data_IF_504725561785
#
_entry.id   IF_504725561785
#
_cell.length_a   1.000
_cell.length_b   1.000
_cell.length_c   1.000
_cell.angle_alpha   90.00
_cell.angle_beta   90.00
_cell.angle_gamma   90.00
#
_symmetry.space_group_name_H-M   'P 1'
#
loop_
_entity.id
_entity.type
_entity.pdbx_description
1 polymer ?
#
# COMPACT_ATOMS: atom_id res chain seq x y z
N UNK A 1 -66.24 36.36 32.64
CA UNK A 1 -66.58 35.96 31.46
C UNK A 1 -66.36 37.00 30.10
N UNK A 2 -66.58 37.80 29.77
CA UNK A 2 -66.45 38.46 28.24
C UNK A 2 -64.51 39.31 28.36
N UNK A 3 -64.70 39.41 29.93
CA UNK A 3 -62.79 40.08 29.74
C UNK A 3 -61.89 39.16 29.28
N UNK A 4 -62.05 37.91 30.20
CA UNK A 4 -60.89 36.91 30.06
C UNK A 4 -61.24 35.79 28.78
N UNK A 5 -61.72 36.18 27.85
CA UNK A 5 -61.87 35.80 26.59
C UNK A 5 -60.93 36.64 25.81
N UNK A 6 -60.97 38.18 25.89
CA UNK A 6 -60.19 39.06 25.35
C UNK A 6 -59.28 38.89 25.21
N UNK A 7 -58.94 38.91 27.00
CA UNK A 7 -57.48 38.57 27.43
C UNK A 7 -56.70 37.40 26.66
N UNK A 8 -57.72 36.40 26.29
CA UNK A 8 -56.83 34.78 25.89
C UNK A 8 -56.92 35.37 24.20
N UNK A 9 -57.93 36.33 23.61
CA UNK A 9 -57.44 36.32 22.44
C UNK A 9 -56.47 37.31 21.71
N UNK A 10 -55.90 38.27 22.62
CA UNK A 10 -55.17 39.36 23.04
C UNK A 10 -53.37 38.36 23.06
N UNK A 11 -53.25 37.45 23.79
CA UNK A 11 -51.88 36.97 23.96
C UNK A 11 -51.93 35.69 23.10
N UNK A 12 -53.03 35.53 22.73
CA UNK A 12 -52.48 34.33 21.72
C UNK A 12 -52.12 35.15 20.23
N UNK A 13 -52.72 36.34 19.87
CA UNK A 13 -52.45 36.94 19.02
C UNK A 13 -50.94 36.99 18.68
N UNK A 14 -50.89 38.24 20.17
CA UNK A 14 -49.35 38.31 20.54
C UNK A 14 -48.26 37.48 19.95
N UNK A 15 -48.72 35.94 21.14
CA UNK A 15 -47.91 34.63 20.44
C UNK A 15 -47.39 34.83 19.56
N UNK A 16 -48.55 34.76 18.14
CA UNK A 16 -48.22 34.19 17.25
C UNK A 16 -47.81 35.52 15.97
N UNK A 17 -48.44 36.80 16.39
CA UNK A 17 -47.63 37.72 15.64
C UNK A 17 -46.07 38.51 15.74
N UNK A 18 -46.26 38.48 17.09
CA UNK A 18 -45.06 39.06 17.74
C UNK A 18 -45.71 40.65 18.49
N UNK A 19 -46.65 40.92 17.76
CA UNK A 19 -47.26 42.28 17.89
C UNK A 19 -48.58 42.37 18.76
N UNK A 20 -49.00 43.68 19.63
CA UNK A 20 -49.60 43.88 20.50
C UNK A 20 -51.26 44.26 19.45
N UNK A 21 -52.30 43.79 19.49
CA UNK A 21 -53.39 43.89 18.74
C UNK A 21 -53.68 45.27 19.25
N UNK A 22 -54.66 45.90 18.12
CA UNK A 22 -55.32 47.12 18.71
C UNK A 22 -56.64 46.72 19.04
N UNK A 23 -57.68 47.08 19.81
CA UNK A 23 -59.47 46.89 20.76
C UNK A 23 -59.72 46.83 19.16
N UNK A 24 -59.62 47.86 18.23
CA UNK A 24 -60.81 47.34 17.21
C UNK A 24 -60.69 45.65 17.06
N UNK A 25 -59.58 45.61 16.65
CA UNK A 25 -58.84 44.19 16.28
C UNK A 25 -59.04 43.02 16.57
N UNK A 26 -58.97 43.24 18.32
CA UNK A 26 -59.69 42.20 19.08
C UNK A 26 -61.38 42.02 19.16
N UNK A 27 -61.87 43.24 18.97
CA UNK A 27 -63.55 43.08 19.20
C UNK A 27 -63.75 42.38 18.07
N UNK A 28 -63.13 42.88 16.27
CA UNK A 28 -63.56 42.30 15.51
C UNK A 28 -63.16 40.79 15.34
N UNK A 29 -62.38 40.15 15.99
CA UNK A 29 -61.86 38.66 15.98
C UNK A 29 -62.73 37.71 16.90
N UNK A 30 -63.41 38.96 17.81
CA UNK A 30 -64.47 37.93 18.87
C UNK A 30 -65.81 38.02 18.49
N UNK A 31 -65.95 39.28 17.59
CA UNK A 31 -67.48 39.17 16.83
C UNK A 31 -67.34 38.53 15.45
N UNK A 32 -66.58 38.44 14.70
CA UNK A 32 -66.70 37.11 13.69
C UNK A 32 -66.44 35.80 14.29
N UNK A 33 -66.37 34.88 15.21
CA UNK A 33 -65.74 33.88 14.99
C UNK A 33 -64.34 33.63 14.56
N UNK A 34 -63.59 34.79 14.07
CA UNK A 34 -62.70 34.43 13.05
C UNK A 34 -61.29 33.90 14.10
N UNK A 35 -61.05 34.40 15.04
CA UNK A 35 -60.10 34.09 16.29
C UNK A 35 -59.20 32.63 16.03
N UNK A 36 -59.75 31.42 15.93
CA UNK A 36 -59.63 30.14 15.87
C UNK A 36 -59.38 30.09 14.38
N UNK A 37 -59.42 30.57 13.46
CA UNK A 37 -59.27 30.43 12.22
C UNK A 37 -57.73 31.17 11.46
N UNK A 38 -57.51 32.62 12.19
CA UNK A 38 -56.77 33.56 11.81
C UNK A 38 -54.88 33.27 13.01
N UNK A 39 -55.38 31.95 13.84
CA UNK A 39 -54.56 31.56 14.39
C UNK A 39 -54.13 30.41 14.23
N UNK A 40 -54.78 29.27 13.58
CA UNK A 40 -54.50 28.18 13.15
C UNK A 40 -53.49 28.59 11.46
N UNK A 41 -53.93 29.66 11.06
CA UNK A 41 -53.47 29.85 9.50
C UNK A 41 -52.02 30.34 10.05
N UNK A 42 -51.96 31.31 10.78
CA UNK A 42 -50.64 31.97 11.23
C UNK A 42 -49.80 31.33 12.09
N UNK A 43 -50.57 30.31 12.29
CA UNK A 43 -49.28 29.21 13.22
C UNK A 43 -48.52 28.18 11.93
N UNK A 44 -49.49 28.28 11.01
CA UNK A 44 -49.17 27.26 9.99
C UNK A 44 -48.10 28.14 8.28
N UNK A 45 -48.39 29.36 8.65
CA UNK A 45 -47.62 30.16 7.81
C UNK A 45 -45.95 30.73 8.46
N UNK A 46 -46.52 30.78 9.93
CA UNK A 46 -45.38 31.63 10.41
C UNK A 46 -44.42 30.04 11.23
N UNK A 47 -44.88 29.23 10.62
CA UNK A 47 -43.92 27.83 11.29
C UNK A 47 -43.75 27.34 9.80
N UNK A 48 -44.01 27.33 8.83
CA UNK A 48 -43.74 26.87 7.37
C UNK A 48 -41.78 27.79 6.67
N UNK A 49 -42.26 28.87 7.52
CA UNK A 49 -41.23 29.73 7.33
C UNK A 49 -40.02 29.22 7.76
N UNK A 50 -39.78 29.19 9.12
CA UNK A 50 -38.34 29.18 9.88
C UNK A 50 -38.25 27.41 9.83
N UNK A 51 -39.79 26.44 9.53
CA UNK A 51 -38.84 25.26 9.69
C UNK A 51 -38.15 25.00 7.32
N UNK A 52 -39.07 25.73 6.93
CA UNK A 52 -38.19 26.11 5.36
C UNK A 52 -36.83 26.02 5.49
N UNK A 53 -36.46 27.49 6.09
CA UNK A 53 -35.07 28.65 6.26
C UNK A 53 -33.65 27.31 7.13
N UNK A 54 -34.61 26.24 8.29
CA UNK A 54 -33.96 25.17 9.29
C UNK A 54 -33.76 24.34 7.99
N UNK A 55 -34.43 24.17 7.19
CA UNK A 55 -34.61 22.95 6.15
C UNK A 55 -33.29 23.20 5.60
N UNK A 56 -33.48 24.79 4.82
CA UNK A 56 -32.36 25.06 3.56
C UNK A 56 -31.09 25.48 4.34
N UNK A 57 -30.94 25.39 5.77
CA UNK A 57 -29.37 25.49 6.08
C UNK A 57 -29.45 23.98 6.50
N UNK A 58 -29.91 23.10 6.66
CA UNK A 58 -29.64 21.45 6.82
C UNK A 58 -29.71 21.03 5.72
N UNK A 59 -29.76 21.45 4.41
CA UNK A 59 -29.41 20.65 2.99
C UNK A 59 -28.16 21.39 2.78
N UNK A 60 -27.80 22.77 3.09
CA UNK A 60 -26.26 23.34 2.77
C UNK A 60 -25.17 22.63 3.06
N UNK A 61 -25.47 22.14 4.61
CA UNK A 61 -24.60 21.50 5.50
C UNK A 61 -24.75 20.12 4.93
N UNK A 62 -25.38 19.52 4.45
CA UNK A 62 -25.69 18.02 4.33
C UNK A 62 -24.52 17.67 2.98
N UNK A 63 -24.39 18.38 1.96
CA UNK A 63 -23.48 18.71 0.74
C UNK A 63 -22.17 18.48 1.03
N UNK A 64 -22.02 18.98 1.94
CA UNK A 64 -20.67 19.04 2.29
C UNK A 64 -20.20 17.98 3.02
N UNK A 65 -21.16 17.21 3.81
CA UNK A 65 -21.12 15.90 4.46
C UNK A 65 -20.93 14.73 3.14
N UNK A 66 -21.36 15.04 2.31
CA UNK A 66 -21.91 13.79 1.54
C UNK A 66 -20.66 14.00 0.38
N UNK A 67 -19.95 14.73 0.13
CA UNK A 67 -18.51 15.11 -0.16
C UNK A 67 -17.24 14.65 0.92
N UNK A 68 -17.45 14.88 2.07
CA UNK A 68 -16.61 13.74 2.97
C UNK A 68 -16.79 12.39 3.13
N UNK A 69 -17.88 11.76 2.68
CA UNK A 69 -18.39 10.47 2.51
C UNK A 69 -17.84 10.00 0.96
N UNK A 70 -17.88 10.69 0.34
CA UNK A 70 -17.16 10.05 -1.18
C UNK A 70 -15.94 10.20 -0.93
N UNK A 71 -14.86 10.99 -0.60
CA UNK A 71 -13.83 11.27 -0.21
C UNK A 71 -13.32 10.16 0.31
N UNK A 72 -14.47 9.76 1.36
CA UNK A 72 -13.91 8.67 2.42
C UNK A 72 -13.94 7.08 1.75
N UNK A 73 -15.14 6.80 0.99
CA UNK A 73 -15.36 5.61 -0.14
C UNK A 73 -14.04 5.50 -0.95
N UNK A 74 -13.75 6.97 -1.55
CA UNK A 74 -12.30 6.64 -2.37
C UNK A 74 -10.92 6.46 -1.79
N UNK A 75 -11.26 6.76 -0.90
CA UNK A 75 -9.66 6.65 0.01
C UNK A 75 -9.58 5.15 0.21
N UNK A 76 -10.97 4.31 0.84
CA UNK A 76 -10.76 3.12 0.77
C UNK A 76 -10.53 2.12 0.22
N UNK A 77 -11.27 2.46 -1.15
CA UNK A 77 -11.10 1.76 -2.69
C UNK A 77 -9.63 1.99 -3.15
N UNK A 78 -9.08 2.83 -2.80
CA UNK A 78 -7.73 3.19 -3.33
C UNK A 78 -6.40 2.36 -2.13
N UNK A 79 -6.83 2.27 -0.91
CA UNK A 79 -6.21 1.33 -0.32
C UNK A 79 -6.30 -0.27 -0.61
N UNK A 80 -7.07 -0.57 -0.73
CA UNK A 80 -7.94 -2.00 -1.44
C UNK A 80 -7.37 -2.11 -2.59
N UNK A 81 -7.49 -1.11 -4.04
CA UNK A 81 -6.24 -1.56 -4.83
C UNK A 81 -4.84 -1.35 -4.87
N UNK A 82 -4.34 -0.76 -3.92
CA UNK A 82 -2.64 -0.39 -3.68
C UNK A 82 -2.48 -2.09 -3.21
N UNK A 83 -3.04 -2.49 -2.58
CA UNK A 83 -2.81 -3.83 -1.63
C UNK A 83 -2.87 -5.13 -2.85
N UNK A 84 -3.18 -5.29 -3.84
CA UNK A 84 -3.50 -5.93 -5.33
C UNK A 84 -2.08 -5.89 -5.70
N UNK A 85 -1.21 -4.51 -6.04
CA UNK A 85 -0.22 -3.92 -7.00
C UNK A 85 0.88 -4.82 -5.77
N UNK A 86 0.72 -4.27 -4.40
CA UNK A 86 1.83 -4.59 -3.81
C UNK A 86 1.91 -6.22 -3.63
N UNK A 87 0.61 -6.24 -3.77
CA UNK A 87 0.92 -8.59 -3.92
C UNK A 87 1.23 -8.64 -5.00
N UNK A 88 1.08 -8.48 -5.88
CA UNK A 88 1.56 -8.55 -7.60
C UNK A 88 3.29 -8.52 -7.27
N UNK A 89 3.89 -7.63 -6.90
CA UNK A 89 5.00 -7.06 -6.78
C UNK A 89 5.92 -8.18 -6.01
N UNK A 90 5.69 -8.05 -4.92
CA UNK A 90 6.17 -9.40 -3.98
C UNK A 90 6.31 -10.92 -4.51
N UNK A 91 5.43 -11.10 -5.56
CA UNK A 91 5.31 -12.60 -6.15
C UNK A 91 6.50 -12.75 -7.50
N UNK A 92 7.29 -11.30 -7.79
CA UNK A 92 8.32 -11.35 -8.66
C UNK A 92 9.52 -10.84 -8.06
N UNK A 93 9.88 -10.69 -6.99
CA UNK A 93 11.00 -10.07 -6.05
C UNK A 93 10.96 -11.81 -5.50
N UNK A 94 10.47 -12.64 -4.60
CA UNK A 94 10.86 -13.85 -4.18
C UNK A 94 11.26 -15.23 -5.08
N UNK A 95 10.91 -15.08 -6.12
CA UNK A 95 11.12 -15.90 -7.33
C UNK A 95 12.62 -15.88 -7.91
N UNK A 96 13.07 -14.65 -7.56
CA UNK A 96 14.79 -14.04 -8.23
C UNK A 96 15.27 -14.51 -7.04
N UNK A 97 15.35 -14.27 -5.69
CA UNK A 97 15.55 -14.42 -4.35
C UNK A 97 15.87 -15.54 -4.10
N UNK A 98 15.21 -16.83 -4.05
CA UNK A 98 15.52 -18.31 -3.60
C UNK A 98 16.31 -18.80 -4.91
N UNK A 99 16.83 -18.16 -6.39
CA UNK A 99 17.36 -18.49 -7.14
C UNK A 99 18.97 -18.60 -7.05
N UNK A 100 19.09 -17.80 -5.76
CA UNK A 100 20.64 -17.46 -5.45
C UNK A 100 21.54 -17.86 -4.58
N UNK A 101 20.21 -19.04 -4.14
CA UNK A 101 20.99 -19.63 -3.22
C UNK A 101 21.01 -21.33 -3.46
N UNK A 102 20.07 -21.81 -4.35
CA UNK A 102 19.98 -23.28 -4.78
C UNK A 102 21.58 -23.46 -5.69
N UNK A 103 21.96 -22.43 -6.35
CA UNK A 103 23.58 -22.80 -7.16
C UNK A 103 24.54 -22.84 -5.79
N UNK A 104 24.64 -22.72 -4.58
CA UNK A 104 25.63 -22.94 -3.74
C UNK A 104 25.04 -24.57 -3.36
N UNK A 105 24.30 -24.72 -3.09
CA UNK A 105 23.83 -26.08 -3.13
C UNK A 105 23.71 -27.11 -3.69
N UNK A 106 23.51 -27.14 -5.18
CA UNK A 106 23.54 -27.62 -6.18
C UNK A 106 25.07 -27.92 -6.34
N UNK A 107 26.11 -26.67 -6.83
CA UNK A 107 27.55 -26.87 -6.36
C UNK A 107 28.13 -28.19 -5.57
N UNK A 108 27.73 -27.86 -4.21
CA UNK A 108 28.02 -28.65 -3.02
C UNK A 108 27.87 -29.88 -3.35
N UNK A 109 26.26 -30.36 -3.92
CA UNK A 109 26.05 -31.67 -4.42
C UNK A 109 27.34 -32.78 -4.65
N UNK A 110 27.55 -31.48 -6.16
CA UNK A 110 28.13 -32.05 -7.24
C UNK A 110 29.24 -32.02 -7.10
N UNK A 111 29.85 -31.67 -5.94
CA UNK A 111 31.67 -31.82 -5.33
C UNK A 111 31.84 -32.82 -4.33
N UNK A 112 30.60 -33.07 -3.86
CA UNK A 112 30.47 -34.05 -2.87
C UNK A 112 30.44 -35.36 -3.52
N UNK A 113 29.23 -35.85 -4.58
CA UNK A 113 29.70 -36.70 -5.75
C UNK A 113 30.82 -37.36 -6.38
N UNK A 114 31.51 -36.28 -6.93
CA UNK A 114 32.52 -36.13 -7.09
C UNK A 114 33.86 -36.65 -6.42
N UNK A 115 33.80 -36.50 -4.90
CA UNK A 115 34.62 -37.02 -3.64
C UNK A 115 34.81 -38.23 -3.43
N UNK A 116 33.44 -38.35 -3.31
CA UNK A 116 32.61 -39.88 -3.06
C UNK A 116 33.13 -41.36 -3.98
N UNK A 117 33.15 -40.83 -5.54
CA UNK A 117 33.78 -41.53 -7.01
C UNK A 117 35.08 -41.70 -6.73
N UNK A 118 36.11 -40.69 -6.38
CA UNK A 118 37.41 -40.51 -6.42
C UNK A 118 37.94 -41.27 -5.01
N UNK A 119 37.01 -41.55 -4.22
CA UNK A 119 37.37 -42.39 -3.11
C UNK A 119 37.19 -44.18 -3.22
N UNK A 120 36.04 -44.41 -3.49
CA UNK A 120 35.78 -45.36 -4.60
C UNK A 120 36.37 -45.65 -5.60
N UNK A 121 37.02 -45.54 -6.38
CA UNK A 121 38.20 -45.65 -7.69
C UNK A 121 39.25 -45.51 -6.64
N UNK A 122 39.78 -44.93 -6.02
CA UNK A 122 41.05 -45.26 -5.00
C UNK A 122 41.55 -46.18 -4.06
N UNK A 123 40.29 -46.80 -3.43
CA UNK A 123 40.07 -48.07 -3.33
C UNK A 123 40.16 -49.22 -3.77
N UNK A 124 38.96 -49.08 -5.24
CA UNK A 124 39.23 -49.84 -6.01
C UNK A 124 40.43 -49.97 -7.11
N UNK A 125 41.52 -49.13 -7.08
CA UNK A 125 42.39 -48.67 -7.34
C UNK A 125 43.56 -48.41 -6.54
N UNK A 126 44.22 -50.15 -5.86
CA UNK A 126 45.36 -49.90 -5.02
C UNK A 126 46.27 -49.31 -6.06
N UNK A 127 46.59 -48.59 -6.34
CA UNK A 127 48.03 -47.90 -6.41
C UNK A 127 48.88 -48.60 -7.65
N UNK A 128 48.93 -47.64 -9.08
CA UNK A 128 50.00 -48.11 -9.85
C UNK A 128 50.73 -46.68 -9.66
N UNK A 129 52.12 -46.81 -9.17
CA UNK A 129 52.88 -45.57 -9.00
C UNK A 129 53.63 -45.85 -10.32
N UNK A 130 53.22 -45.03 -11.58
CA UNK A 130 54.16 -44.66 -12.61
C UNK A 130 55.11 -43.72 -12.54
N UNK A 131 56.34 -42.96 -11.70
CA UNK A 131 57.19 -41.96 -11.82
C UNK A 131 58.21 -41.99 -12.65
N UNK A 132 57.52 -41.29 -13.98
CA UNK A 132 58.47 -40.77 -15.12
C UNK A 132 58.63 -38.92 -15.01
N UNK A 133 58.79 -38.53 -15.38
CA UNK A 133 60.36 -38.38 -14.82
C UNK A 133 60.80 -36.61 -15.31
N UNK A 134 61.76 -36.54 -14.79
CA UNK A 134 62.40 -34.49 -14.91
C UNK A 134 63.42 -34.32 -13.80
N UNK A 135 64.47 -34.29 -14.36
CA UNK A 135 65.40 -33.19 -14.23
C UNK A 135 66.71 -33.16 -12.94
N UNK A 136 67.76 -33.18 -13.50
CA UNK A 136 68.99 -33.00 -12.50
C UNK A 136 70.00 -33.98 -12.98
N UNK A 137 71.15 -34.19 -13.35
CA UNK A 137 72.13 -32.65 -13.06
C UNK A 137 73.54 -32.86 -12.43
N UNK A 138 74.33 -32.74 -13.87
CA UNK A 138 75.72 -32.60 -13.16
C UNK A 138 76.70 -33.74 -12.85
N UNK A 139 77.75 -33.73 -13.92
CA UNK A 139 79.10 -34.05 -13.19
C UNK A 139 80.25 -35.39 -13.28
N UNK A 140 81.13 -34.66 -14.04
CA UNK A 140 82.49 -35.43 -13.64
C UNK A 140 83.24 -36.71 -14.49
N UNK A 141 84.15 -35.45 -15.32
CA UNK A 141 85.31 -36.09 -16.01
C UNK A 141 86.12 -36.74 -14.53
N UNK A 142 87.32 -37.42 -15.41
CA UNK A 142 87.90 -37.95 -16.87
C UNK A 142 88.62 -39.06 -17.19
N UNK A 143 89.52 -39.20 -18.10
CA UNK A 143 90.71 -40.18 -17.81
C UNK A 143 91.21 -39.46 -19.51
N UNK A 144 92.78 -39.91 -19.49
CA UNK A 144 93.59 -39.24 -20.57
C UNK A 144 94.31 -40.35 -21.13
N UNK A 145 95.18 -39.98 -22.48
CA UNK A 145 96.23 -41.02 -22.61
C UNK A 145 95.87 -41.99 -23.90
N UNK A 146 96.43 -41.78 -25.02
CA UNK A 146 97.66 -41.14 -25.73
C UNK A 146 97.86 -41.92 -26.96
N UNK A 147 98.11 -40.96 -28.21
CA UNK A 147 98.62 -41.77 -28.89
C UNK A 147 98.78 -39.96 -30.12
N UNK A 148 100.37 -40.17 -30.30
CA UNK A 148 100.54 -38.67 -31.47
C UNK A 148 101.19 -39.16 -32.95
N UNK A 149 100.90 -37.95 -33.91
CA UNK A 149 100.59 -38.14 -34.77
C UNK A 149 102.05 -38.68 -36.09
N UNK A 150 101.27 -38.63 -37.60
CA UNK A 150 102.47 -38.63 -38.45
C UNK A 150 101.68 -37.53 -39.34
N UNK A 151 102.98 -36.65 -40.12
CA UNK A 151 102.70 -35.52 -40.92
C UNK A 151 102.52 -34.97 -42.27
N UNK A 152 102.28 -34.13 -42.71
CA UNK A 152 101.24 -33.98 -44.10
C UNK A 152 102.54 -34.25 -45.33
N UNK A 153 102.01 -33.93 -46.44
CA UNK A 153 102.73 -33.25 -47.81
C UNK A 153 101.60 -32.26 -48.33
N UNK A 154 102.00 -30.93 -48.37
CA UNK A 154 101.14 -29.59 -48.71
C UNK A 154 101.03 -29.70 -50.32
N UNK A 155 100.07 -29.74 -50.96
CA UNK A 155 100.32 -29.32 -52.50
C UNK A 155 100.33 -27.95 -52.90
N UNK A 156 102.16 -27.71 -53.75
CA UNK A 156 102.25 -26.74 -54.79
C UNK A 156 103.16 -27.17 -55.90
#
# INVERSE_FOLDING_TARGET
MASEYRETVQRRYYTVTGENPDESTVDNLISTGQSETFLQKAIQEQGRGQVMDTILEIKERHDAVKEIERNLKELHQVNRASSFVNRGATHLQVARKHQKNTRKWACFGIILVLIVILIIILSIRPWESNGSGGGGGGGGNPTPSSAPPPPPPAAT
#
